data_IF_616801084244
#
_entry.id   IF_616801084244
#
_cell.length_a   1.000
_cell.length_b   1.000
_cell.length_c   1.000
_cell.angle_alpha   90.00
_cell.angle_beta   90.00
_cell.angle_gamma   90.00
#
_symmetry.space_group_name_H-M   'P 1'
#
loop_
_entity.id
_entity.type
_entity.pdbx_description
1 polymer ?
#
# COMPACT_ATOMS: atom_id res chain seq x y z
N UNK A 1 6.06 42.51 5.61
CA UNK A 1 4.89 42.07 5.63
C UNK A 1 4.21 41.62 4.17
N UNK A 2 4.28 40.49 4.03
CA UNK A 2 3.99 40.24 2.35
C UNK A 2 2.16 40.01 2.83
N UNK A 3 1.91 40.17 1.23
CA UNK A 3 0.26 39.98 1.41
C UNK A 3 0.12 38.35 1.42
N UNK A 4 0.76 37.80 1.30
CA UNK A 4 0.62 36.03 1.58
C UNK A 4 0.47 35.92 3.15
N UNK A 5 1.30 36.61 3.92
CA UNK A 5 1.41 36.48 5.34
C UNK A 5 0.66 36.60 6.31
N UNK A 6 -0.43 37.75 5.80
CA UNK A 6 -1.61 38.41 6.32
C UNK A 6 -2.55 37.59 5.99
N UNK A 7 -2.89 36.67 4.88
CA UNK A 7 -3.63 35.74 4.47
C UNK A 7 -3.61 34.73 5.38
N UNK A 8 -1.95 34.07 5.66
CA UNK A 8 -2.00 32.91 6.44
C UNK A 8 -2.15 33.34 8.07
N UNK A 9 -1.91 34.65 8.35
CA UNK A 9 -2.37 34.98 9.74
C UNK A 9 -4.31 34.60 10.01
N UNK A 10 -4.73 35.31 9.16
CA UNK A 10 -6.34 35.21 9.42
C UNK A 10 -6.64 33.59 8.93
N UNK A 11 -6.39 32.98 7.96
CA UNK A 11 -6.47 31.43 8.23
C UNK A 11 -6.16 30.57 9.49
N UNK A 12 -5.10 30.81 9.67
CA UNK A 12 -4.45 29.88 11.20
C UNK A 12 -5.19 30.95 12.59
N UNK A 13 -5.49 32.03 12.00
CA UNK A 13 -6.59 32.37 13.75
C UNK A 13 -7.87 31.28 13.08
N UNK A 14 -8.65 31.61 12.36
CA UNK A 14 -9.94 30.54 12.27
C UNK A 14 -9.58 29.26 12.42
N UNK A 15 -8.23 28.56 12.53
CA UNK A 15 -8.30 27.46 12.76
C UNK A 15 -8.17 27.28 14.28
N UNK A 16 -6.90 28.69 15.00
CA UNK A 16 -7.06 28.57 16.55
C UNK A 16 -8.43 28.48 17.44
N UNK A 17 -9.08 29.27 16.58
CA UNK A 17 -10.86 29.69 16.93
C UNK A 17 -11.74 28.29 16.84
N UNK A 18 -11.68 27.19 16.53
CA UNK A 18 -12.10 26.38 15.92
C UNK A 18 -13.15 26.21 15.03
N UNK A 19 -12.81 27.28 14.01
CA UNK A 19 -13.85 27.30 12.51
C UNK A 19 -12.90 27.15 11.43
N UNK A 20 -13.73 25.56 11.45
CA UNK A 20 -12.65 24.75 10.85
C UNK A 20 -13.05 24.41 9.61
N UNK A 21 -14.44 24.56 9.54
CA UNK A 21 -15.28 24.85 8.28
C UNK A 21 -14.94 25.66 7.36
N UNK A 22 -15.00 27.42 8.01
CA UNK A 22 -14.95 28.01 7.33
C UNK A 22 -13.00 28.28 6.80
N UNK A 23 -12.43 27.61 7.92
CA UNK A 23 -11.13 27.53 7.25
C UNK A 23 -10.71 26.55 6.32
N UNK A 24 -11.48 25.73 6.44
CA UNK A 24 -11.34 24.78 4.89
C UNK A 24 -11.63 25.10 3.60
N UNK A 25 -12.86 26.39 3.78
CA UNK A 25 -13.30 26.70 2.51
C UNK A 25 -12.89 27.93 2.03
N UNK A 26 -12.15 28.75 3.07
CA UNK A 26 -11.18 29.68 3.05
C UNK A 26 -9.72 29.10 1.96
N UNK A 27 -9.60 28.29 2.50
CA UNK A 27 -8.36 26.96 1.88
C UNK A 27 -8.39 26.85 0.60
N UNK A 28 -9.58 26.08 0.35
CA UNK A 28 -10.31 25.51 -1.38
C UNK A 28 -10.23 26.88 -1.92
N UNK A 29 -10.94 28.32 -1.70
CA UNK A 29 -11.03 29.04 -2.34
C UNK A 29 -10.14 30.10 -2.55
N UNK A 30 -9.04 30.45 -1.90
CA UNK A 30 -7.59 30.87 -1.66
C UNK A 30 -6.78 29.91 -3.07
N UNK A 31 -6.37 28.84 -2.75
CA UNK A 31 -5.61 27.78 -3.69
C UNK A 31 -6.29 27.97 -4.90
N UNK A 32 -7.83 27.68 -5.58
CA UNK A 32 -8.26 27.46 -6.72
C UNK A 32 -8.00 29.53 -7.65
N UNK A 33 -8.04 30.51 -6.52
CA UNK A 33 -7.49 31.78 -7.14
C UNK A 33 -5.88 31.90 -7.36
N UNK A 34 -5.51 31.34 -6.36
CA UNK A 34 -4.09 31.72 -6.70
C UNK A 34 -2.98 30.92 -7.42
N UNK A 35 -3.57 29.21 -7.46
CA UNK A 35 -2.96 28.38 -8.40
C UNK A 35 -2.73 28.69 -10.13
N UNK A 36 -3.42 29.60 -10.53
CA UNK A 36 -3.83 29.80 -11.47
C UNK A 36 -2.60 31.04 -11.88
N UNK A 37 -2.54 31.78 -10.94
CA UNK A 37 -1.70 33.26 -11.45
C UNK A 37 -0.09 32.97 -10.80
N UNK A 38 0.02 31.72 -9.90
CA UNK A 38 1.10 31.67 -9.10
C UNK A 38 0.64 30.00 -8.84
N UNK A 39 1.65 28.68 -9.11
CA UNK A 39 1.36 27.71 -9.26
C UNK A 39 2.27 27.27 -7.74
N UNK A 40 2.86 28.00 -7.08
CA UNK A 40 3.63 28.13 -6.30
C UNK A 40 2.94 28.65 -5.19
N UNK A 41 2.51 29.76 -5.16
CA UNK A 41 1.76 29.93 -3.59
C UNK A 41 0.31 29.06 -3.91
N UNK A 42 -0.32 28.82 -4.61
CA UNK A 42 -1.10 27.54 -4.78
C UNK A 42 -0.83 26.61 -4.19
N UNK A 43 0.48 26.13 -4.23
CA UNK A 43 0.68 24.93 -3.69
C UNK A 43 0.98 25.50 -1.84
N UNK A 44 1.93 26.33 -1.49
CA UNK A 44 1.85 27.08 -0.04
C UNK A 44 0.92 26.96 0.18
N UNK A 45 -0.37 27.29 -0.18
CA UNK A 45 -1.45 27.57 0.63
C UNK A 45 -2.28 25.73 1.24
N UNK A 46 -2.06 25.24 0.41
CA UNK A 46 -2.56 23.82 0.33
C UNK A 46 -1.58 23.06 1.57
N UNK A 47 -0.38 23.05 1.37
CA UNK A 47 0.63 22.92 2.19
C UNK A 47 -0.05 23.40 3.54
N UNK A 48 0.03 24.37 3.72
CA UNK A 48 -0.20 25.05 5.24
C UNK A 48 -1.57 24.96 5.43
N UNK A 49 -2.43 24.29 4.75
CA UNK A 49 -3.79 24.25 5.34
C UNK A 49 -3.99 22.14 5.37
N UNK A 50 -3.20 21.92 4.96
CA UNK A 50 -3.29 20.37 5.08
C UNK A 50 -2.18 20.10 6.66
N UNK A 51 -1.25 20.80 6.51
CA UNK A 51 -0.46 20.96 8.08
C UNK A 51 -1.33 21.25 8.80
N UNK A 52 -1.75 22.59 8.87
CA UNK A 52 -2.56 22.78 10.02
C UNK A 52 -3.86 21.71 10.07
N UNK A 53 -4.32 21.63 9.62
CA UNK A 53 -6.17 21.18 10.32
C UNK A 53 -5.53 19.23 10.01
N UNK A 54 -4.53 18.82 9.80
CA UNK A 54 -3.87 17.61 10.74
C UNK A 54 -3.62 17.40 11.64
N UNK A 55 -3.63 18.31 12.46
CA UNK A 55 -3.65 18.59 13.91
C UNK A 55 -4.62 19.21 14.87
N UNK A 56 -5.68 19.25 13.82
CA UNK A 56 -6.77 19.63 14.57
C UNK A 56 -7.32 18.30 15.16
N UNK A 57 -8.64 18.37 16.21
CA UNK A 57 -9.09 17.14 16.61
C UNK A 57 -10.01 16.35 15.85
N UNK A 58 -11.01 17.59 14.76
CA UNK A 58 -11.85 17.43 14.28
C UNK A 58 -11.27 17.49 12.74
N UNK A 59 -10.81 15.70 12.16
CA UNK A 59 -10.43 15.99 11.43
C UNK A 59 -11.12 15.85 9.60
N UNK A 60 -12.59 16.68 9.83
CA UNK A 60 -13.72 16.07 8.84
C UNK A 60 -12.94 17.45 7.81
N UNK A 61 -12.17 18.63 8.15
CA UNK A 61 -12.07 19.36 7.93
C UNK A 61 -11.04 19.26 6.73
N UNK A 62 -10.14 18.41 7.89
CA UNK A 62 -8.48 17.24 6.78
C UNK A 62 -9.06 17.19 5.76
N UNK A 63 -10.08 15.42 6.27
CA UNK A 63 -10.22 14.69 5.19
C UNK A 63 -10.86 15.84 3.77
N UNK A 64 -11.79 16.94 4.53
CA UNK A 64 -12.40 17.58 3.58
C UNK A 64 -11.66 18.46 2.41
N UNK A 65 -10.30 18.62 2.59
CA UNK A 65 -9.15 19.17 2.61
C UNK A 65 -8.68 18.63 1.23
N UNK A 66 -7.56 17.37 1.77
CA UNK A 66 -7.65 16.38 1.00
C UNK A 66 -8.42 15.47 -0.50
N UNK A 67 -9.50 15.52 -0.08
CA UNK A 67 -10.95 15.09 -1.22
C UNK A 67 -10.26 16.17 -2.61
N UNK A 68 -10.82 17.13 -1.71
CA UNK A 68 -10.77 18.43 -2.58
C UNK A 68 -9.35 18.30 -3.66
N UNK A 69 -8.05 18.68 -3.25
CA UNK A 69 -6.98 18.45 -3.58
C UNK A 69 -6.95 17.12 -4.59
N UNK A 70 -6.94 16.18 -4.02
CA UNK A 70 -6.78 15.20 -5.03
C UNK A 70 -7.71 15.14 -5.92
N UNK A 71 -8.63 15.58 -6.16
CA UNK A 71 -10.13 15.61 -7.40
C UNK A 71 -9.42 16.38 -8.01
N UNK A 72 -8.25 17.62 -7.57
CA UNK A 72 -8.07 18.41 -8.47
C UNK A 72 -6.54 17.93 -9.33
N UNK A 73 -5.55 16.96 -8.52
CA UNK A 73 -4.67 16.22 -9.06
C UNK A 73 -4.92 15.39 -9.87
N UNK A 74 -6.13 14.37 -9.82
CA UNK A 74 -6.60 13.70 -10.51
C UNK A 74 -7.48 14.05 -11.71
N UNK A 75 -8.16 15.46 -12.08
CA UNK A 75 -8.67 16.19 -13.10
C UNK A 75 -7.35 16.82 -13.70
N UNK A 76 -5.98 17.08 -13.50
CA UNK A 76 -5.18 17.91 -14.03
C UNK A 76 -4.78 16.60 -15.61
N UNK A 77 -4.62 17.61 -16.60
CA UNK A 77 -3.98 17.34 -17.74
C UNK A 77 -2.82 16.71 -18.34
N UNK A 78 -2.25 17.72 -17.29
CA UNK A 78 -0.95 17.81 -17.30
C UNK A 78 0.00 16.23 -16.00
N UNK A 79 1.18 16.07 -16.11
CA UNK A 79 1.58 15.03 -15.34
C UNK A 79 1.83 15.10 -13.90
N UNK A 80 1.36 14.88 -12.52
CA UNK A 80 1.03 15.11 -11.33
C UNK A 80 2.84 15.15 -11.14
N UNK A 81 3.52 16.03 -10.12
CA UNK A 81 4.50 15.77 -9.86
C UNK A 81 4.83 15.45 -8.14
N UNK A 82 5.80 14.74 -7.74
CA UNK A 82 6.44 15.00 -6.08
C UNK A 82 5.89 16.27 -5.35
N UNK A 83 6.11 16.88 -6.17
CA UNK A 83 6.37 18.40 -5.08
C UNK A 83 4.57 18.86 -5.27
N UNK A 84 3.78 18.22 -6.05
CA UNK A 84 2.28 18.57 -6.13
C UNK A 84 1.52 17.81 -4.75
N UNK A 85 2.45 16.46 -4.33
CA UNK A 85 1.48 15.46 -3.90
C UNK A 85 2.20 15.69 -2.32
N UNK A 86 3.38 15.96 -1.79
CA UNK A 86 3.91 16.57 -0.49
C UNK A 86 3.25 17.01 0.22
N UNK A 87 2.06 18.26 -0.33
CA UNK A 87 1.32 18.51 0.98
C UNK A 87 0.12 17.23 1.55
N UNK A 88 0.36 16.27 0.77
CA UNK A 88 -0.47 15.15 1.36
C UNK A 88 0.15 14.10 2.04
N UNK A 89 1.45 14.42 2.02
CA UNK A 89 2.09 13.81 3.65
C UNK A 89 1.50 14.09 4.65
N UNK A 90 0.97 15.40 5.16
CA UNK A 90 0.83 15.62 6.57
C UNK A 90 -0.22 14.00 7.23
N UNK A 91 -1.28 13.56 6.60
CA UNK A 91 -1.95 12.54 6.50
C UNK A 91 -1.32 11.45 7.69
N UNK A 92 -0.34 11.18 7.32
CA UNK A 92 0.47 10.38 8.29
C UNK A 92 0.92 11.00 9.96
N UNK A 93 0.66 12.19 10.06
CA UNK A 93 0.44 12.16 12.18
C UNK A 93 -1.28 12.74 12.07
N UNK A 94 -2.49 12.03 11.27
CA UNK A 94 -3.41 11.88 11.58
C UNK A 94 -3.53 10.29 12.54
N UNK A 95 -4.93 10.00 13.28
CA UNK A 95 -5.60 8.93 14.00
C UNK A 95 -5.37 7.90 13.03
N UNK A 96 -5.22 6.57 13.01
CA UNK A 96 -5.76 5.18 12.38
C UNK A 96 -6.93 5.48 12.09
N UNK A 97 -8.27 5.43 11.60
CA UNK A 97 -9.10 5.18 11.29
C UNK A 97 -9.77 4.90 9.97
N UNK A 98 -11.18 4.71 9.46
CA UNK A 98 -11.66 4.50 8.15
C UNK A 98 -11.52 5.38 7.00
N UNK A 99 -11.14 7.09 7.98
CA UNK A 99 -11.27 8.09 6.78
C UNK A 99 -9.78 8.04 6.06
N UNK A 100 -8.83 7.75 7.04
CA UNK A 100 -7.75 7.55 7.15
C UNK A 100 -7.24 6.67 5.80
N UNK A 101 -7.78 5.51 6.09
CA UNK A 101 -7.36 4.50 4.96
C UNK A 101 -7.94 4.36 3.62
N UNK A 102 -9.60 5.25 3.80
CA UNK A 102 -9.88 5.56 2.15
C UNK A 102 -9.51 6.92 1.79
N UNK A 103 -8.40 8.06 1.90
CA UNK A 103 -7.93 9.06 1.76
C UNK A 103 -6.38 8.64 1.36
N UNK A 104 -6.05 7.54 2.09
CA UNK A 104 -4.40 6.97 1.74
C UNK A 104 -4.90 6.11 0.55
N UNK A 105 -6.03 5.36 0.26
CA UNK A 105 -5.98 4.76 -0.81
C UNK A 105 -6.22 5.52 -2.22
N UNK A 106 -6.83 6.21 -2.49
CA UNK A 106 -6.94 7.16 -3.57
C UNK A 106 -5.96 7.92 -3.91
N UNK A 107 -4.64 8.68 -2.67
CA UNK A 107 -3.57 9.27 -3.04
C UNK A 107 -3.05 8.14 -3.34
N UNK A 108 -2.87 6.89 -3.28
CA UNK A 108 -1.85 6.02 -3.83
C UNK A 108 -1.74 5.54 -5.14
N UNK A 109 -3.42 5.90 -5.33
CA UNK A 109 -4.08 5.37 -6.89
C UNK A 109 -3.32 6.46 -7.41
N UNK A 110 -3.65 7.60 -7.18
CA UNK A 110 -2.93 8.75 -8.03
C UNK A 110 -1.38 8.80 -7.94
N UNK A 111 -0.69 8.48 -6.83
CA UNK A 111 0.70 8.07 -7.24
C UNK A 111 1.06 7.08 -8.33
N UNK A 112 0.37 6.22 -8.30
CA UNK A 112 1.22 5.04 -9.03
C UNK A 112 0.04 5.28 -10.73
N UNK A 113 -0.98 6.38 -10.58
CA UNK A 113 -1.00 6.63 -11.84
C UNK A 113 -0.09 7.68 -13.11
N UNK A 114 0.44 8.41 -11.99
CA UNK A 114 1.37 9.37 -12.53
C UNK A 114 3.13 9.06 -12.01
N UNK A 115 2.59 7.49 -12.04
CA UNK A 115 4.19 6.82 -11.43
C UNK A 115 5.49 7.29 -10.85
N UNK A 116 4.85 8.06 -9.82
CA UNK A 116 5.65 8.87 -8.35
C UNK A 116 6.06 7.95 -7.49
N UNK A 117 7.76 7.28 -7.99
CA UNK A 117 7.68 6.11 -7.08
C UNK A 117 8.30 6.38 -5.62
N UNK A 118 9.21 7.40 -5.52
CA UNK A 118 9.50 7.73 -4.04
C UNK A 118 8.59 8.03 -3.23
N UNK A 119 7.57 8.88 -3.19
CA UNK A 119 6.19 8.90 -2.34
C UNK A 119 5.16 7.99 -2.48
N UNK A 120 5.37 7.56 -3.52
CA UNK A 120 4.50 6.29 -3.86
C UNK A 120 4.76 4.98 -2.53
N UNK A 121 6.30 4.88 -2.49
CA UNK A 121 6.32 4.12 -1.22
C UNK A 121 5.89 4.41 0.26
N UNK A 122 6.24 5.54 0.32
CA UNK A 122 5.73 5.86 1.51
C UNK A 122 4.62 6.10 1.78
N UNK A 123 3.65 6.63 1.26
CA UNK A 123 2.11 5.99 0.94
C UNK A 123 2.20 4.11 1.03
N UNK A 124 2.79 4.02 0.63
CA UNK A 124 2.57 2.52 0.53
C UNK A 124 2.86 2.00 2.33
N UNK A 125 3.51 2.27 2.67
CA UNK A 125 4.63 2.35 4.12
C UNK A 125 3.07 2.80 4.74
N UNK A 126 2.55 3.96 4.75
CA UNK A 126 1.36 4.32 5.36
C UNK A 126 -0.33 2.86 5.55
N UNK A 127 -0.23 3.00 4.48
CA UNK A 127 -1.11 1.77 3.98
C UNK A 127 -0.84 0.73 4.33
N UNK A 128 0.13 0.19 4.47
CA UNK A 128 0.51 -1.36 5.35
C UNK A 128 0.44 -0.67 6.76
N UNK A 129 0.88 0.09 7.69
CA UNK A 129 1.00 0.44 9.09
C UNK A 129 -0.98 0.91 9.26
N UNK A 130 -1.67 1.28 8.44
CA UNK A 130 -2.74 1.35 8.32
C UNK A 130 -3.80 -0.24 8.45
N UNK A 131 -3.49 -0.91 7.32
CA UNK A 131 -3.80 -1.89 7.24
C UNK A 131 -3.80 -3.00 8.32
N UNK A 132 -2.40 -3.38 8.75
CA UNK A 132 -2.03 -3.92 9.93
C UNK A 132 -2.80 -3.46 11.03
N UNK A 133 -3.45 -2.26 11.77
CA UNK A 133 -3.37 -1.89 12.70
C UNK A 133 -5.04 -2.00 12.67
N UNK A 134 -6.13 -2.27 11.53
CA UNK A 134 -7.54 -2.64 11.35
C UNK A 134 -7.68 -3.65 11.03
N UNK A 135 -6.55 -4.47 11.34
CA UNK A 135 -6.58 -5.96 11.01
C UNK A 135 -6.84 -6.40 9.72
N UNK A 136 -6.88 -5.70 8.47
CA UNK A 136 -6.74 -5.86 7.13
C UNK A 136 -5.71 -6.77 6.28
N UNK A 137 -5.16 -7.45 7.12
CA UNK A 137 -3.41 -8.10 6.91
C UNK A 137 -3.43 -8.30 5.72
N UNK A 138 -4.53 -9.26 4.43
CA UNK A 138 -4.08 -9.18 3.43
C UNK A 138 -4.26 -8.11 2.08
N UNK A 139 -4.88 -7.18 2.99
CA UNK A 139 -4.41 -5.73 2.35
C UNK A 139 -3.19 -5.03 2.49
N UNK A 140 -2.73 -5.36 3.63
CA UNK A 140 -1.38 -4.38 4.01
C UNK A 140 -0.42 -5.49 3.06
N UNK A 141 -0.54 -6.49 3.06
CA UNK A 141 0.50 -7.69 2.59
C UNK A 141 0.59 -7.22 0.64
N UNK A 142 -0.16 -6.67 0.18
CA UNK A 142 -0.81 -6.06 -1.23
C UNK A 142 0.94 -5.05 -1.27
N UNK A 143 0.56 -4.10 -0.59
CA UNK A 143 1.83 -2.89 -0.19
C UNK A 143 2.94 -3.03 -0.39
N UNK A 144 3.49 -4.49 -0.11
CA UNK A 144 4.53 -4.97 0.84
C UNK A 144 5.22 -5.49 -0.42
N UNK A 145 4.50 -5.80 -1.39
CA UNK A 145 5.43 -6.65 -2.74
C UNK A 145 6.31 -6.49 -3.88
N UNK A 146 7.20 -7.30 -3.15
CA UNK A 146 8.85 -6.76 -3.95
C UNK A 146 9.57 -5.79 -3.04
N UNK A 147 9.23 -5.13 -1.97
CA UNK A 147 9.91 -4.22 -1.38
C UNK A 147 10.14 -5.06 -0.22
N UNK A 148 11.12 -5.29 0.36
CA UNK A 148 11.51 -5.90 1.59
C UNK A 148 11.80 -5.08 2.98
N UNK A 149 12.04 -3.87 2.76
CA UNK A 149 11.99 -2.76 3.58
C UNK A 149 10.24 -2.47 3.98
N UNK A 150 9.67 -2.61 3.18
CA UNK A 150 8.04 -2.34 3.45
C UNK A 150 7.43 -4.31 4.14
N UNK A 151 8.17 -5.17 4.04
CA UNK A 151 7.89 -6.01 4.35
C UNK A 151 8.18 -5.69 5.82
N UNK A 152 9.60 -5.95 6.02
CA UNK A 152 10.15 -5.69 7.43
C UNK A 152 9.41 -4.39 8.20
N UNK A 153 8.38 -3.53 8.07
CA UNK A 153 7.57 -2.54 8.33
C UNK A 153 6.40 -3.57 8.91
N UNK A 154 5.98 -3.98 8.18
CA UNK A 154 4.84 -4.99 8.10
C UNK A 154 4.82 -5.88 9.46
N UNK A 155 6.22 -6.62 9.38
CA UNK A 155 6.34 -8.29 10.32
C UNK A 155 6.53 -7.34 12.03
N UNK A 156 7.90 -6.04 12.13
CA UNK A 156 7.48 -5.16 13.04
C UNK A 156 6.15 -4.73 13.48
N UNK A 157 5.64 -4.50 12.91
CA UNK A 157 3.56 -4.08 13.21
C UNK A 157 3.35 -5.35 13.70
N UNK A 158 3.18 -6.19 13.16
CA UNK A 158 2.81 -7.78 13.54
C UNK A 158 3.28 -8.11 14.89
N UNK A 159 4.73 -8.10 15.10
CA UNK A 159 5.36 -8.22 16.70
C UNK A 159 4.62 -7.79 17.62
N UNK A 160 3.79 -6.57 17.19
CA UNK A 160 3.08 -5.71 18.45
C UNK A 160 1.53 -6.21 18.85
N UNK A 161 0.78 -7.21 17.73
CA UNK A 161 -0.51 -8.09 17.62
C UNK A 161 -0.02 -9.25 18.28
N UNK A 162 -1.51 -9.56 19.13
CA UNK A 162 -1.21 -10.74 19.33
C UNK A 162 -2.30 -11.99 18.70
N UNK A 163 -2.89 -11.10 17.98
CA UNK A 163 -3.83 -11.64 16.71
C UNK A 163 -3.12 -12.34 16.00
N UNK A 164 -1.89 -11.81 15.34
CA UNK A 164 -1.76 -12.21 13.72
C UNK A 164 -0.57 -12.93 13.68
N UNK A 165 -0.49 -13.89 13.30
CA UNK A 165 1.01 -15.05 13.15
C UNK A 165 1.61 -14.11 11.78
N UNK A 166 2.87 -14.08 12.40
CA UNK A 166 4.09 -14.05 11.11
C UNK A 166 4.32 -15.08 10.28
N UNK A 167 4.22 -16.01 10.75
CA UNK A 167 4.15 -17.52 9.59
C UNK A 167 3.14 -17.36 8.54
N UNK A 168 2.15 -16.78 9.17
CA UNK A 168 0.79 -16.54 8.21
C UNK A 168 0.64 -15.60 7.19
N UNK A 169 1.46 -14.25 7.90
CA UNK A 169 1.58 -13.09 7.35
C UNK A 169 3.35 -13.17 5.87
N UNK A 170 4.09 -14.23 6.15
CA UNK A 170 5.12 -14.48 5.60
C UNK A 170 5.18 -15.03 4.08
N UNK A 171 3.80 -16.56 4.39
CA UNK A 171 3.18 -16.99 3.60
C UNK A 171 2.10 -15.90 2.36
N UNK A 172 1.45 -15.67 2.94
CA UNK A 172 0.60 -14.56 2.33
C UNK A 172 1.64 -13.56 1.29
N UNK A 173 2.87 -12.78 1.69
CA UNK A 173 3.69 -12.14 1.27
C UNK A 173 4.20 -13.21 0.43
N UNK A 174 4.93 -14.09 0.80
CA UNK A 174 5.54 -15.25 -0.51
C UNK A 174 4.67 -15.24 -1.81
N UNK A 175 3.33 -15.71 -1.82
CA UNK A 175 2.24 -15.96 -2.47
C UNK A 175 2.01 -15.33 -3.24
N UNK A 176 1.67 -13.62 -2.65
CA UNK A 176 1.54 -12.63 -3.80
C UNK A 176 2.52 -11.79 -4.37
N UNK A 177 4.35 -12.35 -3.49
CA UNK A 177 5.51 -11.97 -4.69
C UNK A 177 5.31 -12.85 -5.69
N UNK A 178 5.37 -14.27 -5.43
CA UNK A 178 5.55 -15.36 -6.44
C UNK A 178 4.21 -14.99 -7.61
N UNK A 179 3.46 -14.45 -7.25
CA UNK A 179 2.35 -14.03 -8.53
C UNK A 179 2.82 -12.93 -9.43
N UNK A 180 3.35 -11.71 -8.47
CA UNK A 180 4.02 -10.60 -9.24
C UNK A 180 5.47 -10.76 -9.58
N UNK A 181 5.72 -10.71 -9.03
CA UNK A 181 7.54 -11.11 -9.01
C UNK A 181 8.46 -12.31 -8.61
N UNK A 182 8.34 -13.58 -9.22
CA UNK A 182 8.74 -14.69 -8.50
C UNK A 182 10.31 -14.60 -8.41
N UNK A 183 11.43 -14.09 -8.88
CA UNK A 183 12.25 -13.82 -8.44
C UNK A 183 12.34 -12.88 -6.96
N UNK A 184 11.88 -12.03 -6.80
CA UNK A 184 11.86 -11.07 -5.26
C UNK A 184 11.82 -12.56 -4.35
N UNK A 185 10.37 -13.33 -4.33
CA UNK A 185 10.57 -14.45 -3.31
C UNK A 185 11.99 -14.76 -2.54
N UNK A 186 12.98 -15.05 -2.94
CA UNK A 186 14.13 -15.38 -2.60
C UNK A 186 14.75 -14.31 -1.99
N UNK A 187 14.43 -13.15 -2.01
CA UNK A 187 15.23 -12.39 -1.18
C UNK A 187 14.53 -11.87 0.10
N UNK A 188 12.99 -12.44 -0.22
CA UNK A 188 12.28 -12.47 1.32
C UNK A 188 12.42 -13.15 2.24
N UNK A 189 12.59 -14.80 1.46
CA UNK A 189 13.10 -16.07 2.40
C UNK A 189 14.59 -15.66 3.28
N UNK A 190 15.18 -14.97 2.26
CA UNK A 190 16.73 -14.67 3.03
C UNK A 190 16.95 -13.43 3.78
N UNK A 191 15.67 -12.56 3.63
CA UNK A 191 15.62 -11.45 4.37
C UNK A 191 15.06 -12.36 6.12
N UNK A 192 13.99 -13.57 5.85
CA UNK A 192 13.26 -14.48 7.14
C UNK A 192 14.35 -15.15 7.57
N UNK A 193 15.12 -15.46 6.92
CA UNK A 193 15.81 -16.26 7.49
C UNK A 193 17.03 -15.52 8.69
N UNK A 194 17.43 -14.40 8.22
CA UNK A 194 18.25 -13.59 8.90
C UNK A 194 17.42 -13.07 10.06
N UNK A 195 16.39 -12.29 9.71
CA UNK A 195 15.94 -11.95 10.94
C UNK A 195 14.45 -12.46 11.72
N UNK A 196 13.88 -13.40 11.10
CA UNK A 196 13.08 -14.49 12.22
C UNK A 196 12.80 -15.85 11.94
N UNK A 197 14.52 -15.99 12.05
CA UNK A 197 14.45 -17.68 11.63
C UNK A 197 13.56 -19.08 13.10
N UNK A 198 13.12 -17.73 13.81
CA UNK A 198 11.87 -19.01 14.87
C UNK A 198 10.81 -19.20 13.95
N UNK A 199 10.32 -18.13 13.28
CA UNK A 199 8.99 -18.85 12.01
C UNK A 199 9.46 -20.03 11.04
N UNK A 200 10.41 -19.95 10.57
CA UNK A 200 11.14 -21.17 9.31
C UNK A 200 10.76 -22.78 10.05
N UNK A 201 10.55 -22.97 10.86
CA UNK A 201 9.94 -24.33 11.34
C UNK A 201 8.54 -24.30 11.09
N UNK A 202 8.09 -23.62 11.01
CA UNK A 202 6.42 -23.97 10.92
C UNK A 202 5.70 -24.36 9.67
N UNK A 203 4.71 -24.78 9.10
CA UNK A 203 4.29 -25.41 8.32
C UNK A 203 3.60 -24.50 7.40
N UNK A 204 3.84 -22.99 7.32
CA UNK A 204 3.03 -22.15 6.18
C UNK A 204 4.59 -21.59 6.11
N UNK A 205 5.40 -21.66 6.75
CA UNK A 205 6.93 -21.26 6.18
C UNK A 205 6.92 -22.23 5.28
N UNK A 206 7.59 -23.38 5.65
CA UNK A 206 7.65 -24.77 5.02
C UNK A 206 7.18 -24.59 3.27
N UNK A 207 5.83 -24.52 3.57
CA UNK A 207 4.55 -24.23 2.22
C UNK A 207 5.37 -23.56 1.38
N UNK A 208 5.68 -21.91 2.12
CA UNK A 208 6.24 -20.85 1.60
C UNK A 208 7.23 -21.33 0.51
N UNK A 209 8.52 -21.44 1.35
CA UNK A 209 10.06 -21.98 0.90
C UNK A 209 9.34 -22.97 -0.08
N UNK A 210 8.16 -24.30 -0.18
CA UNK A 210 8.06 -24.98 -0.93
C UNK A 210 7.45 -24.47 -2.70
N UNK A 211 6.59 -23.88 -2.53
CA UNK A 211 5.79 -22.97 -3.34
C UNK A 211 7.42 -21.65 -4.00
N UNK A 212 8.21 -21.48 -3.47
CA UNK A 212 9.05 -20.66 -3.79
C UNK A 212 9.74 -21.41 -5.07
N UNK A 213 10.55 -22.37 -4.37
CA UNK A 213 11.13 -23.74 -4.75
C UNK A 213 10.47 -23.83 -6.30
N UNK A 214 9.18 -24.50 -6.42
CA UNK A 214 8.49 -24.83 -6.80
C UNK A 214 8.16 -24.23 -8.52
N UNK A 215 7.57 -22.48 -7.76
CA UNK A 215 7.19 -21.99 -8.84
C UNK A 215 8.93 -21.32 -9.57
N UNK A 216 10.02 -21.48 -8.97
CA UNK A 216 11.25 -20.77 -9.46
C UNK A 216 11.69 -22.16 -10.37
N UNK A 217 11.43 -23.27 -10.29
CA UNK A 217 11.64 -24.57 -11.42
C UNK A 217 11.17 -24.33 -12.59
N UNK A 218 9.61 -23.94 -12.54
CA UNK A 218 8.89 -23.33 -13.50
C UNK A 218 9.80 -22.24 -14.33
N UNK A 219 9.67 -21.04 -13.76
CA UNK A 219 10.25 -19.40 -14.11
C UNK A 219 11.68 -19.80 -14.77
N UNK A 220 12.64 -21.12 -13.83
CA UNK A 220 13.47 -21.01 -14.58
C UNK A 220 13.89 -22.71 -15.74
N UNK A 221 12.84 -22.89 -15.86
CA UNK A 221 12.53 -23.79 -16.83
C UNK A 221 13.81 -25.31 -16.55
N UNK A 222 13.81 -25.36 -14.81
CA UNK A 222 14.73 -26.40 -14.74
C UNK A 222 14.30 -28.01 -14.73
N UNK A 223 13.01 -28.24 -14.60
CA UNK A 223 12.53 -29.16 -14.61
C UNK A 223 11.30 -29.42 -15.69
N UNK A 224 10.80 -30.33 -16.34
CA UNK A 224 9.92 -30.87 -17.07
C UNK A 224 8.40 -30.39 -16.16
N UNK A 225 7.85 -29.42 -16.35
CA UNK A 225 6.29 -29.08 -16.33
C UNK A 225 5.08 -29.97 -15.49
N UNK A 226 5.49 -31.39 -15.91
CA UNK A 226 4.51 -32.70 -15.54
C UNK A 226 4.90 -32.88 -14.24
N UNK A 227 6.78 -32.77 -14.15
CA UNK A 227 7.30 -33.48 -12.60
C UNK A 227 6.63 -32.45 -11.61
N UNK A 228 6.72 -31.30 -12.20
CA UNK A 228 6.45 -29.92 -11.41
C UNK A 228 4.81 -30.03 -11.13
N UNK A 229 4.03 -30.15 -11.62
CA UNK A 229 2.89 -30.50 -11.33
C UNK A 229 2.23 -31.19 -10.26
N UNK A 230 3.11 -32.38 -10.60
CA UNK A 230 3.06 -33.99 -9.66
C UNK A 230 3.35 -33.18 -8.10
N UNK A 231 4.83 -32.55 -8.01
CA UNK A 231 5.33 -32.33 -6.96
C UNK A 231 4.33 -31.46 -6.36
N UNK A 232 3.66 -30.17 -7.16
CA UNK A 232 2.54 -29.25 -6.55
C UNK A 232 1.12 -30.17 -6.05
N UNK A 233 0.96 -31.05 -6.79
CA UNK A 233 -0.04 -31.58 -6.48
C UNK A 233 0.08 -32.84 -5.26
N UNK A 234 1.64 -32.90 -4.77
CA UNK A 234 1.84 -33.52 -3.24
C UNK A 234 1.74 -32.51 -2.67
N UNK A 235 2.02 -31.09 -2.71
CA UNK A 235 2.46 -30.23 -1.95
C UNK A 235 1.23 -29.97 -1.37
N UNK A 236 -0.04 -30.10 -2.16
CA UNK A 236 -1.43 -29.66 -1.97
C UNK A 236 -2.30 -30.42 -1.03
N UNK A 237 -1.75 -32.12 -1.42
CA UNK A 237 -2.42 -32.80 -0.15
C UNK A 237 -1.47 -32.83 1.52
N UNK A 238 -0.19 -32.60 0.87
CA UNK A 238 0.63 -32.19 2.65
C UNK A 238 0.53 -31.18 3.29
N UNK A 239 -0.26 -30.05 2.75
CA UNK A 239 -0.27 -28.74 3.14
C UNK A 239 -1.98 -28.00 3.17
N UNK A 240 -2.48 -29.17 2.71
CA UNK A 240 -4.05 -28.87 2.73
C UNK A 240 -4.45 -27.82 3.83
N UNK A 241 -4.33 -28.22 5.26
CA UNK A 241 -5.00 -27.43 6.09
C UNK A 241 -4.50 -25.97 5.63
N UNK A 242 -3.20 -25.33 5.08
CA UNK A 242 -2.51 -24.36 5.24
C UNK A 242 -2.94 -23.40 3.99
N UNK A 243 -3.20 -24.20 2.98
CA UNK A 243 -3.70 -24.00 1.67
C UNK A 243 -5.28 -23.44 1.63
N UNK A 244 -6.00 -24.14 2.41
CA UNK A 244 -7.54 -23.49 2.64
C UNK A 244 -7.23 -22.09 2.92
N UNK A 245 -6.42 -21.78 4.05
CA UNK A 245 -6.54 -20.34 4.41
C UNK A 245 -6.37 -19.26 3.61
N UNK A 246 -5.69 -19.62 2.09
CA UNK A 246 -5.08 -18.70 1.05
C UNK A 246 -5.62 -19.28 0.10
N UNK A 247 -6.66 -20.03 -0.21
CA UNK A 247 -6.96 -20.66 -1.37
C UNK A 247 -7.32 -20.31 -2.30
N UNK A 248 -7.89 -18.87 -2.36
CA UNK A 248 -7.68 -17.98 -3.35
C UNK A 248 -6.41 -17.47 -4.43
N UNK A 249 -5.24 -17.23 -3.63
CA UNK A 249 -3.83 -17.27 -3.69
C UNK A 249 -3.08 -18.49 -4.75
N UNK A 250 -3.31 -19.20 -3.92
CA UNK A 250 -3.16 -20.65 -4.09
C UNK A 250 -3.27 -21.10 -5.89
N UNK A 251 -4.70 -20.83 -5.66
CA UNK A 251 -5.59 -21.14 -6.91
C UNK A 251 -5.18 -20.13 -8.45
N UNK A 252 -4.95 -19.13 -8.37
CA UNK A 252 -3.74 -18.17 -8.84
C UNK A 252 -2.61 -18.76 -8.90
N UNK A 253 -1.76 -19.00 -8.41
CA UNK A 253 -0.59 -19.60 -8.34
C UNK A 253 -0.43 -20.69 -9.68
N UNK A 254 -1.98 -21.63 -9.09
CA UNK A 254 -2.07 -22.39 -9.62
C UNK A 254 -2.38 -22.33 -11.35
N UNK A 255 -3.23 -21.43 -11.63
CA UNK A 255 -3.77 -21.18 -12.54
C UNK A 255 -2.52 -21.35 -13.84
N UNK A 256 -1.56 -20.07 -12.82
CA UNK A 256 -0.71 -18.96 -13.52
C UNK A 256 0.88 -19.68 -13.87
N UNK A 257 1.32 -20.79 -13.05
CA UNK A 257 2.47 -21.64 -12.75
C UNK A 257 2.38 -23.29 -13.36
N UNK A 258 1.27 -23.72 -13.06
CA UNK A 258 0.90 -25.00 -13.17
C UNK A 258 -0.13 -25.39 -13.62
N UNK A 259 -0.48 -24.94 -14.49
CA UNK A 259 -1.59 -25.11 -15.82
C UNK A 259 -0.82 -25.19 -16.95
N UNK A 260 -0.92 -26.28 -17.77
CA UNK A 260 -0.47 -25.85 -19.22
C UNK A 260 -0.71 -24.77 -20.03
N UNK A 261 0.44 -24.29 -21.18
CA UNK A 261 0.28 -23.26 -21.49
C UNK A 261 -1.19 -22.80 -22.25
N UNK A 262 -1.54 -24.33 -23.12
CA UNK A 262 -3.29 -23.96 -23.81
C UNK A 262 -4.28 -24.22 -22.89
N UNK A 263 -4.57 -24.14 -21.87
CA UNK A 263 -5.28 -23.77 -20.68
C UNK A 263 -4.91 -22.39 -19.98
N UNK A 264 -4.21 -22.20 -20.05
CA UNK A 264 -4.01 -20.72 -19.19
C UNK A 264 -4.96 -19.76 -19.28
N UNK A 265 -5.49 -19.43 -19.03
CA UNK A 265 -7.04 -18.13 -18.66
C UNK A 265 -5.59 -16.37 -18.96
N UNK A 266 -6.43 -15.15 -19.36
CA UNK A 266 -5.21 -14.47 -19.74
C UNK A 266 -5.57 -13.82 -18.14
N UNK A 267 -4.34 -13.51 -17.79
CA UNK A 267 -4.07 -12.74 -16.33
C UNK A 267 -4.08 -11.71 -16.08
N UNK A 268 -4.71 -10.62 -15.01
CA UNK A 268 -4.34 -9.37 -14.73
C UNK A 268 -4.34 -9.50 -13.73
N UNK A 269 -3.18 -8.85 -12.95
CA UNK A 269 -3.02 -8.68 -11.12
C UNK A 269 -3.67 -7.83 -10.44
N UNK A 270 -4.22 -6.89 -11.26
CA UNK A 270 -5.21 -5.95 -10.74
C UNK A 270 -6.62 -5.88 -10.19
N UNK A 271 -7.33 -7.26 -10.74
CA UNK A 271 -8.74 -7.21 -10.37
C UNK A 271 -9.04 -8.15 -9.10
N UNK A 272 -8.86 -8.11 -8.22
CA UNK A 272 -10.05 -8.53 -7.11
C UNK A 272 -11.28 -9.48 -7.82
N UNK A 273 -11.25 -10.73 -7.88
CA UNK A 273 -12.70 -11.59 -7.34
C UNK A 273 -13.10 -10.85 -6.40
N UNK A 274 -14.67 -10.88 -7.24
CA UNK A 274 -15.86 -10.41 -6.30
C UNK A 274 -15.73 -11.10 -5.01
#
# INVERSE_FOLDING_TARGET
MNALDKIFDTLHQNVKEGKLYEALMQYKSLYSRYVRRSPTHGLSIITDGCTLLSQEKDLNAFYGLVDFYVKILTAKKEAVTEEEVNPLLAIKNTPIDKEKEKALEEIFELCQRNKLSAISNTFAMEMCLVNVKLNNIQKAVNYSIGNVKLFESVMKEIEQSETVKHEHVYLLTTLKTLLVEPKLARNLYSFVESNYKGILGTRESQASVLLTVLVMKVVEQIDPLDKICEAFGKAEGAFKDVFETCKEDVGMLKAKYFTPQKERTQFNPFIQPH
#
